data_IF_627308193179
#
_entry.id   IF_627308193179
#
_cell.length_a   1.000
_cell.length_b   1.000
_cell.length_c   1.000
_cell.angle_alpha   90.00
_cell.angle_beta   90.00
_cell.angle_gamma   90.00
#
_symmetry.space_group_name_H-M   'P 1'
#
loop_
_entity.id
_entity.type
_entity.pdbx_description
1 polymer ?
#
# COMPACT_ATOMS: atom_id res chain seq x y z
N UNK A 1 10.27 -7.87 -1.60
CA UNK A 1 8.93 -8.51 -1.34
C UNK A 1 8.41 -7.14 -1.08
N UNK A 2 6.92 -7.02 -1.80
CA UNK A 2 6.04 -5.81 -1.23
C UNK A 2 5.11 -6.72 0.29
N UNK A 3 4.89 -5.76 0.77
CA UNK A 3 3.85 -5.98 1.65
C UNK A 3 2.60 -4.89 1.73
N UNK A 4 1.75 -4.88 1.70
CA UNK A 4 0.23 -4.50 1.73
C UNK A 4 -0.30 -4.81 3.13
N UNK A 5 -0.53 -3.84 3.81
CA UNK A 5 -1.11 -4.26 4.83
C UNK A 5 -2.80 -3.17 5.31
N UNK A 6 -4.05 -4.21 5.74
CA UNK A 6 -4.87 -3.83 5.81
C UNK A 6 -5.07 -3.47 7.47
N UNK A 7 -4.94 -1.85 7.67
CA UNK A 7 -5.33 -1.30 9.43
C UNK A 7 -6.84 -1.17 9.06
N UNK A 8 -7.52 -1.42 10.32
CA UNK A 8 -8.74 -0.91 10.35
C UNK A 8 -9.14 0.34 10.61
N UNK A 9 -10.07 1.04 10.53
CA UNK A 9 -10.28 2.63 10.09
C UNK A 9 -9.81 3.70 11.41
N UNK A 10 -10.29 2.60 12.87
CA UNK A 10 -10.40 3.00 14.30
C UNK A 10 -8.78 3.36 14.68
N UNK A 11 -7.46 2.68 13.70
CA UNK A 11 -5.93 2.82 13.83
C UNK A 11 -5.41 3.14 13.08
N UNK A 12 -6.10 3.91 11.47
CA UNK A 12 -5.81 4.38 11.00
C UNK A 12 -5.21 5.56 10.99
N UNK A 13 -5.43 6.87 11.81
CA UNK A 13 -4.86 8.06 12.18
C UNK A 13 -3.67 8.02 13.57
N UNK A 14 -3.68 6.24 13.56
CA UNK A 14 -2.36 6.38 14.23
C UNK A 14 -1.04 5.90 13.65
N UNK A 15 -1.74 5.37 12.42
CA UNK A 15 -0.46 4.60 11.10
C UNK A 15 0.01 5.48 10.10
N UNK A 16 -1.49 6.28 10.01
CA UNK A 16 -0.82 7.48 8.99
C UNK A 16 0.03 8.75 9.30
N UNK A 17 -0.12 8.68 10.85
CA UNK A 17 1.31 9.99 11.27
C UNK A 17 2.58 9.33 11.60
N UNK A 18 2.54 7.60 11.56
CA UNK A 18 3.70 7.09 11.54
C UNK A 18 4.09 7.37 10.25
N UNK A 19 3.56 6.76 9.41
CA UNK A 19 4.08 7.19 7.93
C UNK A 19 4.31 8.24 7.88
N UNK A 20 3.40 9.33 7.44
CA UNK A 20 4.13 10.56 7.91
C UNK A 20 5.06 11.12 8.02
N UNK A 21 5.49 10.54 9.54
CA UNK A 21 7.28 11.16 10.39
C UNK A 21 7.69 10.05 9.30
N UNK A 22 8.15 8.78 8.67
CA UNK A 22 9.12 8.22 8.31
C UNK A 22 9.03 8.84 6.80
N UNK A 23 7.93 9.10 5.86
CA UNK A 23 8.41 10.06 4.95
C UNK A 23 8.77 10.77 5.13
N UNK A 24 8.73 12.00 5.85
CA UNK A 24 9.48 13.10 6.39
C UNK A 24 11.19 12.72 6.83
N UNK A 25 11.35 11.85 7.30
CA UNK A 25 12.57 11.42 7.34
C UNK A 25 13.30 10.68 6.43
N UNK A 26 12.69 9.67 5.21
CA UNK A 26 13.02 9.78 4.27
C UNK A 26 13.36 10.92 2.82
N UNK A 27 12.93 11.82 3.01
CA UNK A 27 13.15 12.94 2.33
C UNK A 27 14.03 14.10 3.03
N UNK A 28 14.20 13.54 3.44
CA UNK A 28 15.73 14.56 4.76
C UNK A 28 16.61 13.76 4.79
N UNK A 29 16.43 12.43 4.39
CA UNK A 29 17.98 11.29 4.36
C UNK A 29 18.42 11.42 5.94
N UNK A 30 17.00 11.42 6.82
CA UNK A 30 17.65 11.67 8.27
C UNK A 30 18.27 10.43 8.82
N UNK A 31 19.44 10.26 10.03
CA UNK A 31 20.09 9.16 10.07
C UNK A 31 18.94 8.07 10.76
N UNK A 32 17.91 8.76 11.11
CA UNK A 32 16.34 7.52 12.06
C UNK A 32 15.76 7.48 11.05
N UNK A 33 15.93 7.18 9.88
CA UNK A 33 15.21 6.82 8.71
C UNK A 33 14.89 5.62 8.80
N UNK A 34 16.03 4.28 9.15
CA UNK A 34 16.06 2.81 9.64
C UNK A 34 15.11 2.33 10.28
N UNK A 35 15.29 3.32 11.53
CA UNK A 35 14.84 2.73 13.17
C UNK A 35 13.16 3.44 12.72
N UNK A 36 12.73 4.76 12.15
CA UNK A 36 11.37 4.79 11.43
C UNK A 36 10.47 3.99 10.68
N UNK A 37 11.85 3.21 9.96
CA UNK A 37 10.80 2.00 9.00
C UNK A 37 10.66 0.76 9.99
N UNK A 38 11.85 0.34 10.82
CA UNK A 38 11.49 -0.92 12.01
C UNK A 38 10.39 -0.34 12.75
N UNK A 39 10.16 0.60 13.33
CA UNK A 39 8.98 1.08 14.55
C UNK A 39 7.36 1.30 13.02
N UNK A 40 7.31 1.45 12.29
CA UNK A 40 6.60 1.54 10.95
C UNK A 40 6.44 0.33 10.98
N UNK A 41 7.17 -0.83 10.71
CA UNK A 41 7.10 -2.13 10.14
C UNK A 41 5.98 -2.77 11.37
N UNK A 42 6.57 -2.77 12.30
CA UNK A 42 5.97 -3.25 14.21
C UNK A 42 4.66 -3.01 14.55
N UNK A 43 4.22 -1.21 14.06
CA UNK A 43 2.86 -0.85 14.39
C UNK A 43 1.75 -1.69 13.27
N UNK A 44 2.66 -1.65 12.54
CA UNK A 44 1.27 -1.99 10.99
C UNK A 44 1.29 -3.45 11.53
N UNK A 45 2.28 -4.23 11.70
CA UNK A 45 2.03 -5.58 11.98
C UNK A 45 1.07 -5.91 13.31
N UNK A 46 1.25 -4.81 14.02
CA UNK A 46 0.32 -5.43 15.66
C UNK A 46 -0.56 -4.80 15.45
N UNK A 47 -1.28 -3.81 14.18
CA UNK A 47 -2.74 -3.42 14.20
C UNK A 47 -3.32 -3.82 12.73
N UNK A 48 -2.52 -4.90 11.75
CA UNK A 48 -3.08 -4.97 10.70
C UNK A 48 -3.98 -6.27 10.73
N UNK A 49 -5.43 -6.07 10.17
CA UNK A 49 -6.39 -7.01 10.30
C UNK A 49 -5.93 -8.32 9.13
N UNK A 50 -4.88 -7.66 8.34
CA UNK A 50 -4.40 -8.80 7.09
C UNK A 50 -3.47 -8.29 6.48
N UNK A 51 -2.83 -9.38 5.84
CA UNK A 51 -1.67 -8.92 5.10
C UNK A 51 -1.93 -9.35 3.31
N UNK A 52 -1.25 -8.61 2.25
CA UNK A 52 -1.14 -9.18 1.16
C UNK A 52 0.44 -9.16 1.21
N UNK A 53 0.91 -9.98 0.16
CA UNK A 53 2.76 -9.79 -0.31
C UNK A 53 2.23 -10.39 -1.60
N UNK A 54 3.32 -9.13 -2.13
CA UNK A 54 3.56 -9.39 -3.78
C UNK A 54 5.16 -9.31 -4.17
N UNK A 55 5.51 -10.33 -4.83
CA UNK A 55 6.80 -10.46 -5.75
C UNK A 55 7.33 -9.06 -6.30
N UNK A 56 8.45 -9.06 -6.20
CA UNK A 56 9.29 -8.00 -6.48
C UNK A 56 8.92 -7.59 -8.30
N UNK A 57 9.05 -8.59 -9.07
CA UNK A 57 8.34 -8.40 -10.43
C UNK A 57 7.08 -8.25 -10.34
N UNK A 58 6.09 -9.08 -9.68
CA UNK A 58 4.63 -8.59 -9.53
C UNK A 58 4.59 -7.06 -9.49
N UNK A 59 4.93 -6.68 -8.54
CA UNK A 59 5.34 -5.22 -7.68
C UNK A 59 5.60 -3.61 -9.34
N UNK A 60 6.30 -4.37 -9.61
CA UNK A 60 7.46 -3.61 -11.07
C UNK A 60 6.42 -3.51 -12.00
N UNK A 61 5.72 -4.69 -12.65
CA UNK A 61 4.63 -5.05 -13.52
C UNK A 61 3.23 -4.00 -13.36
N UNK A 62 2.84 -4.36 -11.96
CA UNK A 62 1.58 -3.52 -11.51
C UNK A 62 2.23 -1.83 -11.78
N UNK A 63 3.45 -1.34 -11.51
CA UNK A 63 3.98 -0.18 -10.84
C UNK A 63 3.91 0.47 -12.60
N UNK A 64 4.35 -0.39 -13.39
CA UNK A 64 4.89 -0.29 -15.17
C UNK A 64 3.27 0.20 -15.83
N UNK A 65 2.01 -0.45 -15.35
CA UNK A 65 0.80 -0.85 -16.02
C UNK A 65 0.21 1.00 -15.32
N UNK A 66 0.78 1.19 -14.04
CA UNK A 66 -0.07 2.14 -13.46
C UNK A 66 0.39 3.43 -13.68
N UNK A 67 1.85 3.37 -13.77
CA UNK A 67 2.46 4.55 -14.63
C UNK A 67 1.73 5.27 -16.30
N UNK A 68 1.75 3.98 -16.98
CA UNK A 68 0.86 4.30 -18.28
C UNK A 68 -0.30 4.93 -18.08
N UNK A 69 -0.97 4.85 -16.84
CA UNK A 69 -2.10 5.58 -16.86
C UNK A 69 -1.90 6.73 -15.76
N UNK A 70 -0.83 7.18 -15.21
CA UNK A 70 -0.51 8.60 -14.54
C UNK A 70 -1.34 8.34 -13.15
N UNK A 71 -0.97 6.88 -12.73
CA UNK A 71 -1.30 6.62 -11.11
C UNK A 71 -0.50 6.20 -10.38
N UNK A 72 1.26 6.58 -10.53
CA UNK A 72 2.41 6.64 -10.56
C UNK A 72 2.39 6.79 -8.60
N UNK A 73 1.98 8.13 -8.67
CA UNK A 73 1.96 8.67 -7.49
C UNK A 73 1.12 7.68 -6.22
N UNK A 74 0.38 7.20 -6.41
CA UNK A 74 -0.19 6.71 -5.69
C UNK A 74 0.21 4.88 -5.01
N UNK A 75 0.84 4.87 -6.02
CA UNK A 75 1.74 3.58 -5.29
C UNK A 75 3.14 3.65 -5.00
N UNK A 76 3.34 5.27 -4.82
CA UNK A 76 4.60 5.65 -4.31
C UNK A 76 4.73 6.05 -3.23
N UNK A 77 3.31 5.99 -2.82
CA UNK A 77 2.59 6.44 -1.46
C UNK A 77 2.83 5.21 -0.26
N UNK A 78 3.48 5.37 0.60
CA UNK A 78 3.15 4.40 1.76
C UNK A 78 1.79 4.09 3.00
N UNK A 79 1.32 5.16 2.66
CA UNK A 79 -0.19 4.77 3.27
C UNK A 79 -1.32 5.62 1.79
N UNK A 80 -2.15 4.61 2.35
CA UNK A 80 -3.89 5.01 1.43
C UNK A 80 -4.53 5.04 2.47
N UNK A 81 -5.77 5.65 2.20
CA UNK A 81 -6.81 5.60 3.06
C UNK A 81 -7.81 4.96 1.73
N UNK A 82 -9.24 4.09 2.56
CA UNK A 82 -10.15 3.85 1.60
C UNK A 82 -10.42 4.29 0.45
N UNK A 83 -10.39 5.34 0.12
CA UNK A 83 -10.92 5.99 -1.37
C UNK A 83 -9.70 5.54 -1.84
N UNK A 84 -8.53 6.07 -1.71
CA UNK A 84 -6.98 5.63 -2.55
C UNK A 84 -7.06 4.05 -3.02
N UNK A 85 -7.08 3.32 -1.87
CA UNK A 85 -7.14 1.90 -2.19
C UNK A 85 -8.47 1.75 -2.90
N UNK A 86 -9.31 1.83 -3.32
CA UNK A 86 -10.50 1.73 -4.14
C UNK A 86 -10.19 2.41 -5.66
N UNK A 87 -9.60 3.29 -5.65
CA UNK A 87 -9.05 3.87 -7.05
C UNK A 87 -7.80 3.05 -7.60
N UNK A 88 -6.72 2.39 -6.67
CA UNK A 88 -6.02 1.46 -6.68
C UNK A 88 -6.83 0.19 -7.29
N UNK A 89 -7.50 -0.13 -6.91
CA UNK A 89 -8.35 -1.53 -7.44
C UNK A 89 -9.26 -1.38 -9.01
N UNK A 90 -9.67 -0.02 -8.60
CA UNK A 90 -10.29 0.12 -10.44
C UNK A 90 -9.58 -0.05 -11.22
N UNK A 91 -8.58 0.80 -11.20
CA UNK A 91 -6.87 0.84 -12.23
C UNK A 91 -6.38 -0.19 -12.52
N UNK A 92 -6.33 -1.11 -11.37
CA UNK A 92 -5.98 -2.69 -11.73
C UNK A 92 -7.00 -3.52 -12.17
N UNK A 93 -8.43 -3.44 -12.13
CA UNK A 93 -9.57 -4.21 -12.60
C UNK A 93 -9.68 -3.85 -14.14
N UNK A 94 -9.60 -2.54 -14.28
CA UNK A 94 -9.34 -1.78 -16.06
C UNK A 94 -7.96 -2.01 -16.76
N UNK A 95 -7.32 -2.57 -16.05
CA UNK A 95 -6.24 -3.70 -17.04
C UNK A 95 -6.68 -4.60 -18.42
N UNK A 96 -7.96 -4.47 -18.08
CA UNK A 96 -8.85 -5.41 -19.45
C UNK A 96 -8.40 -7.01 -19.31
N UNK A 97 -8.28 -7.61 -20.97
CA UNK A 97 -7.64 -9.04 -21.01
C UNK A 97 -6.40 -9.10 -20.87
N UNK A 98 -5.43 -8.23 -20.06
CA UNK A 98 -3.94 -8.58 -19.88
C UNK A 98 -3.88 -8.24 -18.50
N UNK A 99 -4.95 -8.76 -17.60
CA UNK A 99 -5.12 -8.62 -16.16
C UNK A 99 -4.61 -10.16 -15.59
N UNK A 100 -3.21 -10.00 -14.87
CA UNK A 100 -2.61 -11.11 -14.65
C UNK A 100 -3.86 -12.15 -13.39
N UNK A 101 -3.98 -13.26 -13.13
CA UNK A 101 -4.54 -13.88 -12.18
C UNK A 101 -3.83 -12.94 -10.65
N UNK A 102 -2.92 -12.61 -10.73
CA UNK A 102 -2.27 -11.90 -9.63
C UNK A 102 -2.98 -10.61 -9.30
N UNK A 103 -3.36 -9.54 -10.56
CA UNK A 103 -3.47 -8.65 -10.62
C UNK A 103 -5.07 -8.35 -10.19
N UNK A 104 -6.25 -9.10 -10.85
CA UNK A 104 -6.95 -9.83 -9.79
C UNK A 104 -7.83 -10.08 -9.11
N UNK A 105 -5.93 -11.09 -7.92
CA UNK A 105 -6.46 -11.25 -6.40
C UNK A 105 -5.87 -9.83 -6.10
N UNK A 106 -4.98 -8.85 -6.47
CA UNK A 106 -4.84 -7.79 -5.74
C UNK A 106 -6.15 -6.38 -6.00
N UNK A 107 -6.81 -6.53 -6.82
CA UNK A 107 -7.71 -5.57 -6.96
C UNK A 107 -8.91 -6.35 -6.11
N UNK A 108 -9.20 -7.42 -6.18
CA UNK A 108 -10.22 -8.17 -4.89
C UNK A 108 -10.01 -8.01 -3.56
N UNK A 109 -8.61 -8.02 -3.43
CA UNK A 109 -8.23 -8.03 -1.49
C UNK A 109 -8.44 -6.49 -1.38
N UNK A 110 -8.26 -5.20 -2.27
CA UNK A 110 -8.18 -3.73 -2.24
C UNK A 110 -9.45 -3.89 -2.27
N UNK A 111 -10.62 -3.98 -3.06
CA UNK A 111 -12.20 -4.25 -2.72
C UNK A 111 -12.62 -4.63 -1.09
N UNK A 112 -12.15 -5.75 -1.53
CA UNK A 112 -12.29 -6.26 0.39
C UNK A 112 -11.96 -5.66 1.20
N UNK A 113 -10.99 -4.76 1.41
CA UNK A 113 -10.26 -3.89 2.31
C UNK A 113 -11.07 -2.90 2.44
N UNK A 114 -11.73 -2.25 1.31
CA UNK A 114 -12.36 -0.91 0.99
C UNK A 114 -13.69 -1.32 1.34
N UNK A 115 -14.18 -2.19 1.17
CA UNK A 115 -15.38 -2.85 1.89
C UNK A 115 -15.76 -2.64 3.92
N UNK A 116 -14.63 -3.18 4.44
CA UNK A 116 -14.10 -3.45 5.54
C UNK A 116 -13.76 -2.01 5.89
N UNK A 117 -13.75 -0.77 5.31
CA UNK A 117 -13.41 0.32 5.77
C UNK A 117 -11.97 0.17 6.74
N UNK A 118 -10.99 -0.26 5.66
CA UNK A 118 -9.73 -0.32 6.19
C UNK A 118 -8.63 0.43 5.30
N UNK A 119 -7.96 1.35 6.04
CA UNK A 119 -6.64 1.79 5.38
C UNK A 119 -5.58 1.09 4.93
N UNK A 120 -5.05 0.89 3.61
CA UNK A 120 -3.57 -0.13 3.27
C UNK A 120 -2.49 0.73 3.60
N UNK A 121 -1.57 0.02 4.29
CA UNK A 121 -0.02 0.72 4.01
C UNK A 121 1.01 -0.63 3.47
N UNK A 122 1.39 -0.24 2.38
CA UNK A 122 2.35 0.04 1.24
C UNK A 122 4.08 -0.01 2.04
N UNK A 123 4.62 -1.56 2.40
CA UNK A 123 5.42 -1.34 2.96
C UNK A 123 6.92 -2.38 2.31
N UNK A 124 8.26 -1.91 1.59
CA UNK A 124 9.18 -2.60 1.13
C UNK A 124 9.75 -3.03 2.58
N UNK A 125 9.99 -4.59 2.47
CA UNK A 125 11.24 -5.26 3.22
C UNK A 125 11.94 -6.08 2.28
#
# INVERSE_FOLDING_TARGET
MKCFFAVPSAAAARVERACAAYAQDLDAWAPSAPAGADDLARLVEELASSQLRLGDDDWDSLRAKLDARSNEQALGQIFWRASDAARIADAVETLGSEATPRDKALSAWLHTKVDQDSAVVALTR
#
